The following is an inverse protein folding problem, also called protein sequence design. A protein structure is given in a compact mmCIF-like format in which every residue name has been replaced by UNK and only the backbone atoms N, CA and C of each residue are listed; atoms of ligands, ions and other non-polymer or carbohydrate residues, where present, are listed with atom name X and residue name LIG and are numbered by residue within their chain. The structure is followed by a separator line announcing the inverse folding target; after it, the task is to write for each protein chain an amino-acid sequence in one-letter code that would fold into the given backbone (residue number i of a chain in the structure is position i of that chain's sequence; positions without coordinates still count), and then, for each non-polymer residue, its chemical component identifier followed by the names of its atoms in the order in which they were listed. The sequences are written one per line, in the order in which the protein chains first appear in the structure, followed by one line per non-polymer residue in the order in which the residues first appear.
data_IF_090297230892
#
_entry.id   IF_090297230892
#
_cell.length_a   1.000
_cell.length_b   1.000
_cell.length_c   1.000
_cell.angle_alpha   90.00
_cell.angle_beta   90.00
_cell.angle_gamma   90.00
#
_symmetry.space_group_name_H-M   'P 1'
#
loop_
_entity.id
_entity.type
_entity.pdbx_description
1 polymer ?
#
# COMPACT_ATOMS: atom_id res chain seq x y z
N UNK A 1 -37.83 6.36 -48.30
CA UNK A 1 -39.26 6.95 -48.88
C UNK A 1 -40.20 7.31 -47.15
N UNK A 2 -40.31 8.61 -47.85
CA UNK A 2 -41.05 9.40 -46.57
C UNK A 2 -42.39 10.03 -46.61
N UNK A 3 -42.97 9.70 -47.61
CA UNK A 3 -44.90 9.88 -47.76
C UNK A 3 -45.48 9.75 -47.38
N UNK A 4 -46.15 9.65 -46.60
CA UNK A 4 -47.71 9.42 -45.87
C UNK A 4 -48.56 9.27 -46.97
N UNK A 5 -48.56 9.75 -47.89
CA UNK A 5 -50.07 10.17 -48.76
C UNK A 5 -49.99 8.77 -50.04
N UNK A 6 -50.83 7.86 -49.99
CA UNK A 6 -50.83 6.70 -51.24
C UNK A 6 -50.73 7.50 -52.58
N UNK A 7 -50.06 6.90 -53.41
CA UNK A 7 -49.64 7.46 -54.51
C UNK A 7 -48.17 8.34 -54.63
N UNK A 8 -47.67 9.00 -53.88
CA UNK A 8 -46.75 9.34 -53.90
C UNK A 8 -45.28 9.08 -54.25
N UNK A 9 -45.17 7.39 -54.44
CA UNK A 9 -43.96 6.85 -54.24
C UNK A 9 -44.23 5.29 -55.08
N UNK A 10 -45.22 5.79 -56.00
CA UNK A 10 -45.82 4.37 -57.20
C UNK A 10 -45.02 4.30 -58.18
N UNK A 11 -43.99 5.69 -59.02
CA UNK A 11 -42.63 5.58 -59.74
C UNK A 11 -41.88 5.04 -58.85
N UNK A 12 -41.57 4.63 -58.03
CA UNK A 12 -39.96 4.10 -57.28
C UNK A 12 -40.20 2.75 -57.61
N UNK A 13 -39.05 2.25 -58.43
CA UNK A 13 -38.81 0.82 -58.34
C UNK A 13 -38.52 0.40 -57.61
N UNK A 14 -38.97 -0.77 -57.02
CA UNK A 14 -38.68 -1.58 -55.70
C UNK A 14 -37.48 -2.40 -55.76
N UNK A 15 -36.90 -2.45 -57.16
CA UNK A 15 -35.19 -2.69 -56.93
C UNK A 15 -34.16 -1.27 -56.83
N UNK A 16 -35.08 0.23 -56.80
CA UNK A 16 -33.86 1.15 -55.96
C UNK A 16 -34.50 1.57 -54.66
N UNK A 17 -35.26 0.51 -53.62
CA UNK A 17 -35.40 0.60 -52.44
C UNK A 17 -33.86 0.31 -51.63
N UNK A 18 -33.51 1.52 -50.99
CA UNK A 18 -32.73 1.47 -50.02
C UNK A 18 -32.80 0.06 -48.98
N UNK A 19 -32.22 -1.00 -48.69
CA UNK A 19 -32.21 -1.99 -47.39
C UNK A 19 -31.60 -1.64 -46.61
N UNK A 20 -31.32 -0.64 -46.26
CA UNK A 20 -30.26 0.02 -44.83
C UNK A 20 -31.19 0.52 -44.38
N UNK A 21 -31.20 0.53 -43.26
CA UNK A 21 -32.15 1.15 -42.44
C UNK A 21 -31.79 2.53 -41.23
N UNK A 22 -31.88 3.05 -41.49
CA UNK A 22 -31.39 4.19 -40.03
C UNK A 22 -32.59 3.95 -39.34
N UNK A 23 -31.91 4.32 -37.59
CA UNK A 23 -32.09 3.91 -36.33
C UNK A 23 -33.60 4.00 -36.07
N UNK A 24 -34.10 5.44 -36.49
CA UNK A 24 -35.61 5.97 -36.69
C UNK A 24 -36.54 4.84 -37.49
N UNK A 25 -36.17 4.83 -38.69
CA UNK A 25 -36.83 3.66 -39.22
C UNK A 25 -36.95 1.81 -38.53
N UNK A 26 -35.82 1.78 -37.91
CA UNK A 26 -35.75 0.51 -37.73
C UNK A 26 -36.50 0.10 -35.78
N UNK A 27 -36.65 1.40 -35.36
CA UNK A 27 -37.59 1.41 -33.99
C UNK A 27 -39.07 1.16 -34.29
N UNK A 28 -39.23 2.51 -35.43
CA UNK A 28 -40.63 2.85 -35.84
C UNK A 28 -41.51 1.14 -36.63
N UNK A 29 -40.81 -0.02 -37.16
CA UNK A 29 -41.10 -0.89 -37.57
C UNK A 29 -41.40 -2.34 -36.98
N UNK A 30 -42.45 -3.09 -37.09
CA UNK A 30 -43.00 -3.85 -36.30
C UNK A 30 -42.01 -5.20 -36.37
N UNK A 31 -41.11 -5.78 -35.16
CA UNK A 31 -40.38 -6.61 -34.93
C UNK A 31 -40.52 -7.63 -33.82
N UNK A 32 -41.85 -7.02 -33.60
CA UNK A 32 -42.37 -8.49 -32.28
C UNK A 32 -42.41 -9.55 -33.18
N UNK A 33 -43.08 -10.75 -32.47
CA UNK A 33 -43.43 -11.58 -32.60
C UNK A 33 -44.57 -11.84 -33.71
N UNK A 34 -44.83 -11.07 -34.13
CA UNK A 34 -45.86 -10.85 -35.21
C UNK A 34 -45.69 -10.16 -36.42
N UNK A 35 -44.17 -9.81 -36.11
CA UNK A 35 -43.97 -8.71 -37.41
C UNK A 35 -43.26 -9.61 -38.79
N UNK A 36 -43.35 -8.54 -39.41
CA UNK A 36 -42.66 -9.21 -40.99
C UNK A 36 -41.21 -10.04 -40.68
N UNK A 37 -40.88 -11.29 -41.25
CA UNK A 37 -40.24 -11.42 -41.41
C UNK A 37 -38.42 -11.16 -42.53
N UNK A 38 -38.96 -10.49 -43.52
CA UNK A 38 -38.41 -9.87 -44.19
C UNK A 38 -37.42 -8.46 -43.69
N UNK A 39 -38.96 -7.81 -42.58
CA UNK A 39 -38.42 -6.82 -41.79
C UNK A 39 -37.32 -6.97 -40.95
N UNK A 40 -37.56 -8.45 -40.16
CA UNK A 40 -36.81 -8.64 -39.34
C UNK A 40 -35.03 -9.46 -39.89
N UNK A 41 -35.14 -10.17 -41.02
CA UNK A 41 -33.97 -9.74 -41.61
C UNK A 41 -32.92 -8.68 -42.25
N UNK A 42 -33.38 -7.41 -42.80
CA UNK A 42 -33.26 -6.48 -43.15
C UNK A 42 -32.45 -5.93 -41.75
N UNK A 43 -33.14 -5.57 -40.31
CA UNK A 43 -32.57 -5.18 -39.13
C UNK A 43 -31.37 -6.07 -38.82
N UNK A 44 -31.72 -7.26 -38.65
CA UNK A 44 -30.72 -8.40 -38.34
C UNK A 44 -29.39 -7.96 -38.96
N UNK A 45 -29.32 -8.20 -40.62
CA UNK A 45 -28.25 -7.80 -41.53
C UNK A 45 -27.58 -6.21 -41.17
N UNK A 46 -28.20 -5.25 -40.84
CA UNK A 46 -27.68 -3.91 -40.45
C UNK A 46 -26.91 -4.32 -38.80
N UNK A 47 -27.65 -4.82 -38.07
CA UNK A 47 -27.09 -5.08 -36.70
C UNK A 47 -25.65 -5.84 -36.99
N UNK A 48 -25.75 -7.31 -37.92
CA UNK A 48 -24.65 -7.85 -37.93
C UNK A 48 -24.01 -7.33 -38.90
N UNK A 49 -24.11 -6.42 -39.82
CA UNK A 49 -22.67 -5.63 -40.85
C UNK A 49 -22.48 -4.66 -39.32
N UNK A 50 -23.08 -3.91 -38.43
CA UNK A 50 -21.93 -2.92 -37.56
C UNK A 50 -21.30 -3.57 -36.75
N UNK A 51 -21.77 -4.67 -35.78
CA UNK A 51 -21.02 -5.32 -35.24
C UNK A 51 -19.23 -5.85 -35.89
N UNK A 52 -20.25 -6.79 -37.03
CA UNK A 52 -19.27 -7.87 -37.53
C UNK A 52 -19.16 -9.23 -36.90
N UNK A 53 -19.49 -10.89 -37.53
CA UNK A 53 -19.14 -11.58 -37.01
C UNK A 53 -17.65 -11.70 -37.00
N UNK A 54 -16.79 -11.79 -35.70
CA UNK A 54 -17.16 -13.09 -34.52
C UNK A 54 -17.92 -12.56 -33.51
N UNK A 55 -17.85 -11.01 -33.35
CA UNK A 55 -18.34 -10.26 -32.31
C UNK A 55 -19.26 -11.06 -31.73
N UNK A 56 -20.70 -11.28 -32.29
CA UNK A 56 -21.85 -12.29 -32.23
C UNK A 56 -21.90 -13.27 -31.21
N UNK A 57 -22.70 -13.11 -30.17
CA UNK A 57 -22.72 -14.77 -29.42
C UNK A 57 -23.71 -15.57 -30.05
N UNK A 58 -23.66 -16.99 -30.29
CA UNK A 58 -23.75 -17.58 -30.73
C UNK A 58 -26.01 -17.75 -30.73
N UNK A 59 -25.96 -17.39 -29.23
CA UNK A 59 -27.18 -17.22 -28.21
C UNK A 59 -27.88 -16.09 -29.03
N UNK A 60 -27.20 -15.08 -29.65
CA UNK A 60 -28.03 -13.75 -30.01
C UNK A 60 -28.71 -14.60 -31.58
N UNK A 61 -28.69 -15.52 -31.81
CA UNK A 61 -29.37 -15.70 -33.28
C UNK A 61 -30.44 -16.56 -32.86
N UNK A 62 -31.33 -16.49 -34.48
CA UNK A 62 -32.62 -17.22 -33.77
C UNK A 62 -32.41 -18.66 -33.84
N UNK A 63 -32.98 -19.69 -33.19
CA UNK A 63 -32.55 -21.08 -33.34
C UNK A 63 -33.02 -21.87 -34.63
N UNK A 64 -33.51 -21.47 -35.18
CA UNK A 64 -34.32 -21.41 -36.61
C UNK A 64 -33.43 -21.25 -37.90
N UNK A 65 -33.27 -19.80 -37.86
CA UNK A 65 -33.25 -18.95 -39.03
C UNK A 65 -31.61 -18.37 -38.76
N UNK A 66 -30.57 -18.80 -38.67
CA UNK A 66 -28.85 -18.31 -38.22
C UNK A 66 -28.45 -17.79 -38.96
N UNK A 67 -28.89 -16.92 -39.90
CA UNK A 67 -28.46 -16.30 -40.53
C UNK A 67 -29.11 -14.35 -39.82
N UNK A 68 -30.27 -14.90 -38.84
CA UNK A 68 -30.65 -13.24 -38.26
C UNK A 68 -30.76 -13.54 -36.95
N UNK A 69 -31.03 -12.44 -36.19
CA UNK A 69 -31.00 -12.62 -34.49
C UNK A 69 -32.21 -13.14 -34.03
N UNK A 70 -32.47 -13.38 -32.83
CA UNK A 70 -33.54 -14.10 -32.24
C UNK A 70 -34.82 -12.11 -32.21
N UNK A 71 -35.59 -12.91 -32.00
CA UNK A 71 -36.57 -11.26 -31.92
C UNK A 71 -36.70 -10.66 -30.70
N UNK A 72 -36.09 -11.57 -29.27
CA UNK A 72 -35.94 -10.77 -28.03
C UNK A 72 -34.45 -9.93 -28.60
N UNK A 73 -33.21 -10.35 -29.40
CA UNK A 73 -32.22 -9.91 -29.09
C UNK A 73 -32.43 -8.68 -30.64
N UNK A 74 -33.02 -8.31 -31.24
CA UNK A 74 -33.50 -7.75 -32.24
C UNK A 74 -34.04 -6.29 -31.47
N UNK A 75 -35.04 -6.59 -30.32
CA UNK A 75 -35.72 -5.56 -29.58
C UNK A 75 -34.76 -5.16 -28.99
N UNK A 76 -33.97 -5.64 -28.00
CA UNK A 76 -32.90 -5.52 -27.20
C UNK A 76 -31.73 -5.15 -27.50
N UNK A 77 -31.78 -4.80 -28.98
CA UNK A 77 -30.53 -4.10 -29.74
C UNK A 77 -30.79 -2.32 -30.45
N UNK A 78 -32.47 -2.72 -30.69
CA UNK A 78 -33.39 -1.60 -30.80
C UNK A 78 -33.51 -0.34 -29.78
N UNK A 79 -33.47 -0.56 -28.82
CA UNK A 79 -33.64 -0.47 -27.72
C UNK A 79 -31.83 0.70 -27.48
N UNK A 80 -31.00 -0.23 -27.47
CA UNK A 80 -29.28 0.23 -27.35
C UNK A 80 -29.16 0.94 -28.40
N UNK A 81 -29.67 0.95 -29.70
CA UNK A 81 -29.15 1.41 -30.71
C UNK A 81 -30.04 2.91 -30.44
N UNK A 82 -30.62 3.59 -29.67
CA UNK A 82 -30.81 4.83 -29.31
C UNK A 82 -30.30 5.89 -28.66
N UNK A 83 -29.27 4.81 -27.45
CA UNK A 83 -28.36 5.60 -27.44
C UNK A 83 -26.99 5.51 -28.34
N UNK A 84 -26.69 4.87 -29.05
CA UNK A 84 -25.78 4.65 -29.80
C UNK A 84 -25.23 5.88 -31.03
N UNK A 85 -26.40 6.34 -31.53
CA UNK A 85 -26.76 7.63 -32.42
C UNK A 85 -28.10 8.15 -32.71
N UNK A 86 -28.11 8.91 -33.98
CA UNK A 86 -29.17 9.50 -33.62
C UNK A 86 -30.36 8.72 -34.69
N UNK A 87 -31.81 9.31 -34.62
CA UNK A 87 -32.84 8.53 -35.69
C UNK A 87 -32.72 8.47 -36.81
N UNK A 88 -31.82 9.53 -37.36
CA UNK A 88 -31.23 9.55 -38.97
C UNK A 88 -30.14 8.60 -39.34
N UNK A 89 -29.12 8.23 -37.95
CA UNK A 89 -28.31 7.33 -38.39
C UNK A 89 -28.62 6.20 -38.94
N UNK A 90 -27.74 5.65 -39.95
CA UNK A 90 -27.95 3.83 -40.52
C UNK A 90 -27.23 2.89 -39.37
N UNK A 91 -27.85 2.31 -39.09
CA UNK A 91 -28.06 1.49 -38.28
C UNK A 91 -26.19 0.29 -38.35
N UNK A 92 -26.05 0.36 -39.81
CA UNK A 92 -24.81 -0.80 -40.47
C UNK A 92 -23.63 0.49 -40.56
N UNK A 93 -23.63 1.36 -39.80
CA UNK A 93 -22.27 2.70 -39.72
C UNK A 93 -22.44 3.05 -37.83
N UNK A 94 -23.37 2.58 -37.48
CA UNK A 94 -23.23 2.81 -36.03
C UNK A 94 -21.51 2.63 -35.59
N UNK A 95 -20.81 3.91 -34.58
CA UNK A 95 -19.95 2.89 -33.94
C UNK A 95 -20.00 2.24 -32.59
N UNK A 96 -19.48 0.98 -32.55
CA UNK A 96 -19.42 0.31 -31.83
C UNK A 96 -18.40 0.49 -30.17
N UNK A 97 -17.52 1.81 -30.56
CA UNK A 97 -16.44 1.87 -29.77
C UNK A 97 -16.44 2.99 -29.01
N UNK A 98 -17.97 3.00 -28.19
CA UNK A 98 -18.51 3.67 -26.70
C UNK A 98 -18.10 4.43 -25.94
N UNK A 99 -18.21 5.48 -25.75
CA UNK A 99 -18.35 6.57 -24.73
C UNK A 99 -18.33 5.93 -23.61
N UNK A 100 -17.69 6.57 -22.04
CA UNK A 100 -18.01 5.94 -20.78
C UNK A 100 -19.27 6.58 -20.37
N UNK A 101 -20.16 7.77 -20.90
CA UNK A 101 -21.71 8.09 -20.97
C UNK A 101 -22.86 6.69 -21.36
N UNK A 102 -22.16 6.34 -22.66
CA UNK A 102 -23.25 5.82 -23.60
C UNK A 102 -22.74 3.92 -22.83
N UNK A 103 -22.11 4.04 -22.07
CA UNK A 103 -21.50 2.62 -21.63
C UNK A 103 -22.41 2.37 -19.96
N UNK A 104 -22.95 3.75 -19.76
CA UNK A 104 -23.65 4.17 -18.34
C UNK A 104 -25.19 4.05 -18.72
N UNK A 105 -25.69 4.23 -19.20
CA UNK A 105 -26.94 4.10 -20.38
C UNK A 105 -27.19 2.31 -20.56
N UNK A 106 -26.27 2.14 -21.28
CA UNK A 106 -26.22 0.52 -22.18
C UNK A 106 -25.64 -0.61 -21.31
N UNK A 107 -25.24 0.01 -19.78
CA UNK A 107 -24.84 -1.50 -19.06
C UNK A 107 -26.05 -2.41 -18.41
N UNK A 108 -27.10 -2.59 -18.27
CA UNK A 108 -28.25 -2.75 -17.98
C UNK A 108 -29.10 -3.27 -19.10
N UNK A 109 -28.84 -3.00 -19.99
CA UNK A 109 -28.63 -3.87 -21.62
C UNK A 109 -29.44 -5.54 -21.47
N UNK A 110 -30.68 -6.00 -21.45
CA UNK A 110 -30.38 -7.31 -21.79
C UNK A 110 -29.98 -7.98 -22.95
N UNK A 111 -29.53 -7.25 -23.66
CA UNK A 111 -28.45 -7.72 -25.51
C UNK A 111 -27.76 -8.70 -24.83
N UNK A 112 -27.52 -9.86 -25.68
CA UNK A 112 -26.37 -10.72 -25.71
C UNK A 112 -25.36 -9.64 -26.27
N UNK A 113 -25.72 -9.48 -27.29
CA UNK A 113 -24.82 -8.72 -28.25
C UNK A 113 -23.96 -7.49 -27.36
N UNK A 114 -24.65 -7.31 -26.90
CA UNK A 114 -24.20 -5.86 -26.23
C UNK A 114 -23.70 -5.72 -24.57
N UNK A 115 -24.27 -7.41 -24.10
CA UNK A 115 -23.15 -7.64 -22.86
C UNK A 115 -21.66 -8.42 -22.84
N UNK A 116 -21.50 -8.59 -24.50
CA UNK A 116 -20.51 -9.21 -24.47
C UNK A 116 -19.51 -7.50 -25.33
N UNK A 117 -20.24 -6.68 -26.37
CA UNK A 117 -19.49 -5.68 -26.46
C UNK A 117 -18.90 -4.99 -25.26
N UNK A 118 -19.59 -4.68 -23.92
CA UNK A 118 -19.55 -4.32 -22.82
C UNK A 118 -18.11 -4.82 -22.55
N UNK A 119 -18.40 -6.06 -22.40
CA UNK A 119 -17.14 -6.69 -21.49
C UNK A 119 -15.53 -6.94 -22.73
N UNK A 120 -16.05 -6.92 -23.80
CA UNK A 120 -14.97 -6.75 -24.73
C UNK A 120 -14.07 -5.14 -24.99
N UNK A 121 -15.07 -4.25 -24.90
CA UNK A 121 -14.66 -2.73 -24.61
C UNK A 121 -13.81 -2.70 -23.76
N UNK A 122 -13.89 -2.91 -22.21
CA UNK A 122 -13.39 -2.58 -20.70
C UNK A 122 -12.18 -3.60 -20.92
N UNK A 123 -12.25 -5.07 -21.54
CA UNK A 123 -11.41 -5.64 -21.40
C UNK A 123 -10.02 -5.18 -22.13
N UNK A 124 -10.29 -4.88 -23.78
CA UNK A 124 -9.56 -3.68 -24.80
C UNK A 124 -8.62 -2.64 -23.82
N UNK A 125 -9.92 -2.06 -23.45
CA UNK A 125 -9.01 -0.41 -22.80
C UNK A 125 -8.31 -1.29 -21.41
N UNK A 126 -8.33 -2.06 -20.54
CA UNK A 126 -7.65 -2.58 -19.80
C UNK A 126 -6.27 -3.56 -19.72
N UNK A 127 -6.41 -4.05 -20.96
CA UNK A 127 -5.75 -5.00 -21.22
C UNK A 127 -6.27 -6.23 -20.57
N UNK A 128 -6.07 -7.24 -21.69
CA UNK A 128 -6.40 -9.17 -21.01
C UNK A 128 -5.56 -9.61 -20.06
N UNK A 129 -4.45 -8.93 -20.14
CA UNK A 129 -3.38 -9.59 -18.96
C UNK A 129 -3.60 -9.07 -17.42
N UNK A 130 -4.82 -7.88 -18.14
CA UNK A 130 -5.30 -7.27 -15.96
C UNK A 130 -6.58 -7.61 -15.67
N UNK A 131 -6.80 -8.78 -16.22
CA UNK A 131 -8.30 -9.46 -16.18
C UNK A 131 -8.04 -10.77 -15.17
N UNK A 132 -8.44 -10.49 -14.34
CA UNK A 132 -8.43 -11.94 -12.92
C UNK A 132 -9.26 -12.79 -13.65
N UNK A 133 -9.41 -14.19 -12.96
CA UNK A 133 -10.28 -15.14 -13.27
C UNK A 133 -11.97 -14.75 -12.70
N UNK A 134 -11.52 -14.07 -11.34
CA UNK A 134 -12.87 -13.78 -10.54
C UNK A 134 -13.76 -12.41 -11.26
N UNK A 135 -13.01 -11.34 -12.18
CA UNK A 135 -13.74 -11.10 -13.19
C UNK A 135 -14.83 -11.58 -13.92
N UNK A 136 -14.65 -12.23 -14.36
CA UNK A 136 -15.49 -12.92 -15.82
C UNK A 136 -16.84 -13.44 -15.00
N UNK A 137 -17.71 -14.09 -15.65
CA UNK A 137 -18.76 -15.08 -15.21
C UNK A 137 -18.38 -16.22 -14.98
N UNK A 138 -18.89 -17.00 -14.21
CA UNK A 138 -18.38 -18.38 -13.08
C UNK A 138 -16.74 -18.48 -13.00
N UNK A 139 -16.66 -16.97 -12.67
CA UNK A 139 -14.89 -17.16 -12.73
C UNK A 139 -13.60 -17.58 -13.55
N UNK A 140 -14.06 -17.67 -15.22
CA UNK A 140 -14.26 -18.35 -16.36
C UNK A 140 -13.60 -17.46 -17.42
N UNK A 141 -12.28 -17.61 -17.73
CA UNK A 141 -11.52 -16.12 -18.68
C UNK A 141 -12.53 -16.79 -20.12
N UNK A 142 -12.43 -15.77 -20.60
CA UNK A 142 -13.00 -15.85 -21.94
C UNK A 142 -14.96 -15.74 -21.75
N UNK A 143 -15.34 -15.82 -20.83
CA UNK A 143 -16.55 -15.41 -20.88
C UNK A 143 -16.49 -13.68 -20.61
N UNK A 144 -18.36 -13.30 -20.32
CA UNK A 144 -18.17 -12.15 -20.44
C UNK A 144 -17.91 -11.41 -19.17
N UNK A 145 -17.82 -10.04 -18.52
CA UNK A 145 -17.57 -9.96 -17.61
C UNK A 145 -18.93 -9.78 -16.63
N UNK A 146 -18.69 -10.16 -14.97
CA UNK A 146 -20.20 -9.92 -14.16
C UNK A 146 -20.44 -8.35 -14.37
N UNK A 147 -22.21 -8.52 -14.19
CA UNK A 147 -22.39 -6.96 -14.16
C UNK A 147 -22.02 -6.13 -12.96
N UNK A 148 -22.00 -6.86 -11.55
CA UNK A 148 -21.04 -6.40 -10.64
C UNK A 148 -19.79 -5.10 -11.34
N UNK A 149 -18.83 -6.36 -11.73
CA UNK A 149 -17.59 -5.81 -12.38
C UNK A 149 -18.07 -4.74 -13.35
N UNK A 150 -18.39 -4.88 -13.96
CA UNK A 150 -18.81 -4.16 -15.46
C UNK A 150 -19.78 -2.50 -14.36
N UNK A 151 -19.84 -2.79 -13.48
CA UNK A 151 -20.80 -1.68 -12.87
C UNK A 151 -19.60 -0.56 -12.06
N UNK A 152 -18.82 -1.35 -11.73
CA UNK A 152 -17.71 -1.15 -10.83
C UNK A 152 -16.50 -0.21 -11.48
N UNK A 153 -16.70 -0.68 -12.74
CA UNK A 153 -15.12 -0.66 -14.24
C UNK A 153 -16.15 0.84 -14.66
N UNK A 154 -17.07 1.38 -14.75
CA UNK A 154 -17.79 2.55 -14.95
C UNK A 154 -17.17 3.93 -14.00
N UNK A 155 -17.28 3.68 -12.93
CA UNK A 155 -16.71 4.99 -11.99
C UNK A 155 -15.01 4.77 -12.03
N UNK A 156 -14.42 3.67 -12.32
CA UNK A 156 -12.76 3.39 -12.51
C UNK A 156 -12.61 4.54 -13.81
N UNK A 157 -13.22 3.69 -14.96
CA UNK A 157 -12.74 4.40 -15.61
C UNK A 157 -13.30 5.67 -15.96
N UNK A 158 -14.62 6.34 -15.18
CA UNK A 158 -14.16 7.90 -15.26
C UNK A 158 -12.82 8.68 -14.57
N UNK A 159 -12.37 8.21 -13.30
CA UNK A 159 -11.34 8.42 -12.42
C UNK A 159 -9.98 8.26 -13.62
N UNK A 160 -9.69 6.99 -14.24
CA UNK A 160 -8.49 6.87 -15.26
C UNK A 160 -8.74 8.08 -16.51
N UNK A 161 -10.20 8.46 -17.09
CA UNK A 161 -10.19 9.88 -17.58
C UNK A 161 -10.21 10.75 -17.01
N UNK A 162 -9.38 11.16 -15.92
CA UNK A 162 -9.20 12.38 -14.92
C UNK A 162 -10.12 13.21 -14.73
N UNK A 163 -11.59 12.58 -14.55
CA UNK A 163 -13.05 12.74 -13.72
C UNK A 163 -12.39 13.16 -12.80
N UNK A 164 -13.04 14.86 -12.39
CA UNK A 164 -13.23 15.57 -10.97
C UNK A 164 -14.29 15.52 -10.44
N UNK A 165 -15.58 15.67 -11.43
CA UNK A 165 -16.97 15.55 -10.72
C UNK A 165 -17.65 14.34 -11.62
N UNK A 166 -18.66 13.72 -11.03
CA UNK A 166 -19.48 12.77 -11.68
C UNK A 166 -19.69 13.02 -13.17
N UNK A 167 -19.63 12.37 -14.23
CA UNK A 167 -20.30 12.49 -15.67
C UNK A 167 -19.36 13.81 -16.09
N UNK A 168 -18.38 14.43 -15.65
CA UNK A 168 -17.44 15.24 -16.72
C UNK A 168 -16.62 14.58 -17.93
N UNK A 169 -16.25 13.51 -17.63
CA UNK A 169 -15.80 12.30 -18.44
C UNK A 169 -16.85 11.83 -19.37
N UNK A 170 -17.87 11.69 -19.20
CA UNK A 170 -18.72 11.24 -20.34
C UNK A 170 -19.05 10.88 -21.70
N UNK A 171 -17.85 11.70 -22.79
CA UNK A 171 -18.00 11.96 -23.37
C UNK A 171 -16.51 11.28 -24.09
N UNK A 172 -15.69 10.86 -22.85
CA UNK A 172 -14.36 9.88 -22.77
C UNK A 172 -14.64 8.91 -24.19
N UNK A 173 -14.11 8.79 -25.24
CA UNK A 173 -14.02 6.71 -25.72
C UNK A 173 -12.96 5.86 -24.58
N UNK A 174 -13.87 4.78 -24.42
CA UNK A 174 -13.08 4.12 -23.83
C UNK A 174 -12.16 3.58 -24.06
N UNK A 175 -11.63 3.10 -25.41
CA UNK A 175 -10.48 2.87 -25.78
C UNK A 175 -9.66 3.23 -26.25
N UNK A 176 -9.79 4.73 -25.55
CA UNK A 176 -8.35 5.68 -25.50
C UNK A 176 -7.90 5.77 -24.13
N UNK A 177 -8.68 5.36 -23.12
CA UNK A 177 -8.53 5.76 -21.84
C UNK A 177 -7.33 5.02 -21.25
N UNK A 178 -6.39 5.05 -20.32
CA UNK A 178 -5.21 4.52 -20.36
C UNK A 178 -5.14 3.84 -18.90
N UNK A 179 -5.21 2.88 -18.58
CA UNK A 179 -5.51 2.11 -17.18
C UNK A 179 -3.93 1.68 -16.62
N UNK A 180 -3.24 1.90 -16.89
CA UNK A 180 -1.52 1.48 -17.01
C UNK A 180 -1.33 2.95 -16.26
N UNK A 181 -0.19 2.27 -15.40
CA UNK A 181 0.97 3.50 -14.66
C UNK A 181 -0.04 4.15 -13.95
N UNK A 182 -0.83 3.68 -12.75
CA UNK A 182 -1.94 4.21 -11.54
C UNK A 182 -1.14 5.28 -11.33
N UNK A 183 -1.69 6.36 -10.45
CA UNK A 183 -1.44 7.44 -10.10
C UNK A 183 -1.33 7.27 -8.85
N UNK A 184 -0.64 8.07 -7.73
CA UNK A 184 -1.12 8.14 -6.12
C UNK A 184 -2.49 8.28 -6.34
N UNK A 185 -3.13 9.25 -6.56
CA UNK A 185 -4.57 9.98 -6.53
C UNK A 185 -5.26 8.85 -6.97
N UNK A 186 -5.29 8.38 -7.88
CA UNK A 186 -5.90 7.17 -8.79
C UNK A 186 -5.85 6.42 -7.80
N UNK A 187 -5.31 5.60 -7.69
CA UNK A 187 -5.14 4.54 -6.38
C UNK A 187 -5.99 4.88 -5.15
N UNK A 188 -5.60 6.29 -4.91
CA UNK A 188 -6.65 6.58 -3.32
C UNK A 188 -7.98 6.91 -3.60
N UNK A 189 -8.20 6.99 -4.88
CA UNK A 189 -9.65 7.51 -5.42
C UNK A 189 -10.27 5.87 -5.94
N UNK A 190 -9.91 5.34 -6.21
CA UNK A 190 -10.45 3.64 -6.25
C UNK A 190 -10.24 2.59 -5.40
N UNK A 191 -9.13 2.98 -4.37
CA UNK A 191 -9.03 1.64 -3.11
C UNK A 191 -10.17 1.05 -2.44
N UNK A 192 -11.48 1.43 -2.51
CA UNK A 192 -12.60 1.04 -2.15
C UNK A 192 -13.31 0.31 -2.91
N UNK A 193 -13.13 0.67 -4.72
CA UNK A 193 -13.67 0.18 -5.79
C UNK A 193 -13.65 -1.77 -5.96
N UNK A 194 -14.75 -2.32 -5.69
CA UNK A 194 -15.08 -3.54 -6.11
C UNK A 194 -14.60 -4.37 -7.06
N UNK A 195 -14.24 -3.78 -8.13
CA UNK A 195 -14.16 -3.97 -9.47
C UNK A 195 -12.53 -4.66 -8.97
N UNK A 196 -12.58 -6.35 -9.35
CA UNK A 196 -11.25 -7.59 -9.57
C UNK A 196 -10.42 -6.75 -10.14
N UNK A 197 -10.37 -6.00 -11.39
CA UNK A 197 -9.92 -5.77 -12.91
C UNK A 197 -9.33 -4.71 -11.92
N UNK A 198 -9.49 -3.35 -10.88
CA UNK A 198 -9.27 -2.51 -10.49
C UNK A 198 -8.34 -3.12 -9.51
N UNK A 199 -8.49 -3.60 -8.40
CA UNK A 199 -7.82 -4.12 -7.55
C UNK A 199 -6.64 -5.10 -7.90
N UNK A 200 -6.29 -5.80 -8.83
CA UNK A 200 -5.52 -6.25 -9.80
C UNK A 200 -4.74 -5.13 -9.86
N UNK A 201 -5.28 -4.62 -10.54
CA UNK A 201 -4.33 -3.18 -11.49
C UNK A 201 -3.37 -2.16 -10.35
N UNK A 202 -4.02 -1.97 -9.07
CA UNK A 202 -3.41 -1.32 -7.92
C UNK A 202 -2.46 -2.08 -7.67
N UNK A 203 -2.54 -3.50 -7.48
CA UNK A 203 -1.83 -4.34 -6.74
C UNK A 203 -0.65 -4.94 -7.54
N UNK A 204 -0.54 -4.68 -9.00
CA UNK A 204 0.70 -4.91 -10.21
C UNK A 204 1.62 -3.87 -9.73
N UNK A 205 1.05 -2.77 -9.67
CA UNK A 205 1.63 -1.55 -9.67
C UNK A 205 2.16 -1.35 -8.22
N UNK A 206 1.29 -1.88 -7.42
CA UNK A 206 2.77 -1.31 -6.02
C UNK A 206 3.32 -3.06 -6.11
N UNK A 207 2.89 -3.79 -6.25
CA UNK A 207 3.91 -4.68 -6.75
C UNK A 207 5.00 -5.01 -7.16
N UNK A 208 4.87 -4.13 -8.11
CA UNK A 208 6.00 -3.41 -8.96
C UNK A 208 7.02 -2.19 -8.50
N UNK A 209 6.45 -1.53 -7.38
CA UNK A 209 7.70 -0.72 -6.97
C UNK A 209 7.78 -1.04 -5.86
N UNK A 210 7.19 -1.74 -5.04
CA UNK A 210 7.98 -3.03 -3.83
C UNK A 210 9.10 -3.84 -4.57
N UNK A 211 8.62 -4.79 -5.62
CA UNK A 211 9.12 -5.94 -5.88
C UNK A 211 9.22 -6.99 -5.06
N UNK A 212 8.90 -8.03 -5.85
CA UNK A 212 7.51 -8.90 -4.99
C UNK A 212 8.55 -9.90 -4.28
N UNK A 213 9.41 -9.76 -4.09
CA UNK A 213 10.57 -10.47 -3.29
C UNK A 213 10.44 -9.80 -1.75
N UNK A 214 9.61 -8.57 -1.73
CA UNK A 214 9.70 -7.48 -0.47
C UNK A 214 8.19 -7.44 0.06
N UNK A 215 7.20 -8.45 -0.90
CA UNK A 215 5.38 -8.48 -0.34
C UNK A 215 5.56 -9.34 0.67
N UNK A 216 5.20 -9.15 2.00
CA UNK A 216 4.82 -9.88 3.11
C UNK A 216 3.39 -11.38 2.91
N UNK A 217 4.12 -12.25 2.83
CA UNK A 217 3.03 -13.25 2.36
C UNK A 217 1.56 -12.96 3.06
N UNK A 218 1.32 -12.46 4.07
CA UNK A 218 0.25 -11.66 5.04
C UNK A 218 -0.63 -10.69 4.11
N UNK A 219 0.19 -9.76 2.98
CA UNK A 219 -0.32 -8.87 2.23
C UNK A 219 -1.36 -9.54 0.70
N UNK A 220 -1.10 -10.62 0.89
CA UNK A 220 -1.73 -11.35 -0.33
C UNK A 220 -3.43 -11.47 0.18
N UNK A 221 -4.49 -11.22 -0.87
CA UNK A 221 -5.41 -11.76 -0.89
C UNK A 221 -5.63 -13.54 -0.98
N UNK A 222 -6.29 -13.96 0.45
CA UNK A 222 -6.25 -15.14 0.86
C UNK A 222 -6.97 -16.35 -0.35
N UNK A 223 -7.69 -15.85 -0.95
CA UNK A 223 -8.47 -16.57 -2.35
C UNK A 223 -7.48 -16.27 -3.59
N UNK A 224 -7.61 -15.09 -4.14
CA UNK A 224 -6.82 -14.96 -5.36
C UNK A 224 -5.55 -14.05 -5.34
N UNK A 225 -4.49 -15.11 -4.87
CA UNK A 225 -3.31 -14.89 -4.27
C UNK A 225 -2.25 -13.94 -5.52
N UNK A 226 -2.94 -13.71 -6.61
CA UNK A 226 -2.51 -12.43 -8.00
C UNK A 226 -2.33 -11.00 -7.32
N UNK A 227 -3.01 -11.27 -6.45
CA UNK A 227 -3.53 -9.58 -5.57
C UNK A 227 -3.40 -9.24 -4.51
N UNK A 228 -3.26 -8.26 -3.61
CA UNK A 228 -3.19 -7.56 -2.40
C UNK A 228 -4.40 -7.99 -2.10
N UNK A 229 -4.93 -8.08 -1.00
CA UNK A 229 -5.99 -8.21 0.16
C UNK A 229 -6.88 -6.65 -0.16
N UNK A 230 -7.88 -6.56 0.26
CA UNK A 230 -9.00 -5.67 0.07
C UNK A 230 -8.24 -4.53 1.19
N UNK A 231 -8.12 -4.50 2.00
CA UNK A 231 -7.33 -4.43 3.60
C UNK A 231 -6.12 -3.64 3.16
N UNK A 232 -5.53 -4.21 2.52
CA UNK A 232 -3.79 -4.01 2.33
C UNK A 232 -4.01 -2.69 0.91
N UNK A 233 -4.72 -2.60 -0.24
CA UNK A 233 -4.89 -1.92 -0.41
C UNK A 233 -5.36 -0.67 0.00
N UNK A 234 -6.55 -0.49 0.34
CA UNK A 234 -6.77 0.74 1.03
C UNK A 234 -5.94 0.97 2.23
N UNK A 235 -4.89 0.57 3.30
CA UNK A 235 -4.15 0.90 3.60
C UNK A 235 -2.81 1.40 3.10
N UNK A 236 -2.35 0.87 1.79
CA UNK A 236 -1.18 1.48 0.55
C UNK A 236 -1.39 2.44 0.06
N UNK A 237 -3.16 2.59 0.04
CA UNK A 237 -3.95 4.00 -0.35
C UNK A 237 -3.42 4.95 0.21
N UNK A 238 -3.25 5.20 1.61
CA UNK A 238 -3.51 5.90 2.21
C UNK A 238 -1.54 6.28 2.63
N UNK A 239 -0.88 5.28 2.67
CA UNK A 239 0.35 5.29 2.83
C UNK A 239 1.02 5.56 1.31
N UNK A 240 1.08 5.69 0.16
CA UNK A 240 1.42 6.45 -0.81
C UNK A 240 1.02 7.61 -0.85
N UNK A 241 -0.18 8.46 -0.39
CA UNK A 241 -0.38 9.98 -0.31
C UNK A 241 1.02 10.39 0.96
N UNK A 242 1.42 9.73 1.34
CA UNK A 242 2.96 10.43 2.67
C UNK A 242 4.04 9.95 1.21
N UNK A 243 3.87 9.24 0.90
CA UNK A 243 5.46 8.77 -0.49
C UNK A 243 5.14 9.77 -1.20
N UNK A 244 4.45 10.36 -2.26
CA UNK A 244 4.08 11.00 -3.58
C UNK A 244 3.19 12.13 -3.19
N UNK A 245 3.03 12.83 -4.41
CA UNK A 245 1.73 13.61 -4.67
C UNK A 245 1.09 12.71 -5.59
N UNK A 246 -0.44 13.34 -5.39
CA UNK A 246 -1.33 12.57 -6.21
C UNK A 246 -1.07 12.08 -7.59
N UNK A 247 -0.26 13.14 -8.62
CA UNK A 247 0.10 13.00 -9.85
C UNK A 247 1.33 11.71 -10.41
N UNK A 248 1.79 11.45 -9.07
CA UNK A 248 3.16 10.61 -9.23
C UNK A 248 2.58 9.16 -9.67
N UNK A 249 3.46 8.33 -10.33
CA UNK A 249 3.38 7.06 -10.71
C UNK A 249 3.63 6.59 -9.71
N UNK A 250 2.59 5.50 -9.05
CA UNK A 250 2.87 4.25 -8.19
C UNK A 250 4.06 3.54 -8.48
N UNK A 251 4.24 3.00 -10.17
CA UNK A 251 5.28 2.42 -9.83
C UNK A 251 6.85 2.37 -9.94
N UNK A 252 6.86 4.27 -9.81
CA UNK A 252 7.86 4.98 -9.55
C UNK A 252 8.19 5.79 -8.33
N UNK A 253 7.67 5.57 -7.26
CA UNK A 253 7.88 6.26 -5.80
C UNK A 253 8.83 5.30 -5.37
N UNK A 254 9.75 6.35 -4.71
CA UNK A 254 10.98 5.71 -3.79
C UNK A 254 10.52 5.06 -2.57
N UNK A 255 10.90 3.98 -2.18
CA UNK A 255 11.05 3.00 -0.95
C UNK A 255 11.84 3.91 -0.04
N UNK A 256 13.21 4.49 -0.37
CA UNK A 256 13.79 4.97 0.27
C UNK A 256 13.22 6.37 0.81
N UNK A 257 12.90 6.25 2.08
CA UNK A 257 11.88 7.33 2.83
C UNK A 257 12.60 7.70 3.83
N UNK A 258 12.38 9.41 4.02
CA UNK A 258 12.89 10.41 5.21
C UNK A 258 12.09 10.18 6.48
N UNK A 259 12.85 10.78 7.42
CA UNK A 259 11.93 10.36 8.95
C UNK A 259 11.12 10.92 9.20
N UNK A 260 10.86 12.06 7.91
CA UNK A 260 9.15 12.53 8.27
C UNK A 260 8.11 11.85 7.94
N UNK A 261 8.69 10.94 6.49
CA UNK A 261 7.46 10.04 5.66
C UNK A 261 7.22 8.91 6.69
N UNK A 262 8.79 8.19 7.35
CA UNK A 262 8.14 7.97 8.34
C UNK A 262 7.38 7.55 9.71
N UNK A 263 7.46 8.57 10.11
CA UNK A 263 6.16 9.38 11.28
C UNK A 263 4.94 9.45 11.38
N UNK A 264 4.83 9.58 9.73
CA UNK A 264 3.87 9.95 8.73
C UNK A 264 3.20 8.71 8.41
N UNK A 265 3.57 7.80 8.48
CA UNK A 265 2.91 6.34 7.94
C UNK A 265 2.44 5.58 9.07
N UNK A 266 1.07 5.43 9.09
CA UNK A 266 0.89 4.19 9.62
C UNK A 266 1.02 3.21 10.12
N UNK A 267 1.59 2.46 10.79
CA UNK A 267 2.16 1.32 11.77
C UNK A 267 1.25 0.74 12.83
N UNK A 268 0.21 1.08 12.98
CA UNK A 268 -0.96 0.40 13.65
C UNK A 268 -1.42 -0.85 13.49
N UNK A 269 -2.21 -1.41 14.18
CA UNK A 269 -3.01 -2.58 13.53
C UNK A 269 -3.62 -2.22 12.19
N UNK A 270 -3.75 -1.62 11.51
CA UNK A 270 -4.90 -1.14 10.37
C UNK A 270 -3.63 -0.93 9.12
N UNK A 271 -2.39 -0.20 9.98
CA UNK A 271 -1.30 0.39 8.81
C UNK A 271 -1.14 -0.86 7.76
N UNK A 272 -0.65 -0.45 6.68
CA UNK A 272 -0.25 -1.60 5.48
C UNK A 272 1.26 -2.70 6.08
N UNK A 273 0.80 -3.58 5.84
CA UNK A 273 1.53 -4.76 6.44
C UNK A 273 3.08 -4.63 5.19
N UNK A 274 2.99 -4.18 3.89
CA UNK A 274 3.48 -3.71 3.06
C UNK A 274 4.95 -2.63 3.68
N UNK A 275 3.94 -1.38 3.75
CA UNK A 275 5.17 0.02 4.66
C UNK A 275 5.69 -0.61 6.00
N UNK A 276 4.40 -1.85 6.70
CA UNK A 276 5.66 -2.20 8.41
C UNK A 276 6.68 -2.45 7.58
N UNK A 277 6.92 -3.62 6.70
CA UNK A 277 7.99 -4.42 5.82
C UNK A 277 9.08 -3.47 5.10
N UNK A 278 8.59 -2.35 4.67
CA UNK A 278 9.60 -1.78 4.41
C UNK A 278 10.56 -0.62 5.27
N UNK A 279 9.17 -0.21 6.04
CA UNK A 279 10.29 0.50 7.63
C UNK A 279 11.22 -0.70 8.34
N UNK A 280 10.43 -1.79 8.40
CA UNK A 280 11.64 -3.04 9.14
C UNK A 280 12.97 -2.94 8.76
N UNK A 281 12.43 -3.29 7.27
CA UNK A 281 14.28 -3.61 6.76
C UNK A 281 15.03 -2.47 6.64
N UNK A 282 14.54 -1.11 6.67
CA UNK A 282 15.04 -0.04 6.51
C UNK A 282 15.91 0.29 7.69
N UNK A 283 15.31 -0.09 9.16
CA UNK A 283 15.87 -0.08 10.11
C UNK A 283 16.92 -1.34 10.33
N UNK A 284 16.60 -2.28 9.91
CA UNK A 284 17.73 -3.89 10.13
C UNK A 284 18.79 -3.24 9.06
N UNK A 285 18.71 -2.90 7.80
CA UNK A 285 19.95 -2.54 7.58
C UNK A 285 20.57 -1.32 8.22
N UNK A 286 19.93 -0.02 8.41
CA UNK A 286 20.20 0.91 9.37
C UNK A 286 21.22 0.61 10.32
N UNK A 287 20.77 -0.22 11.15
CA UNK A 287 21.69 -0.73 12.15
C UNK A 287 22.34 -1.64 12.34
N UNK A 288 22.19 -2.70 11.08
CA UNK A 288 23.00 -4.36 11.39
C UNK A 288 22.75 -5.10 12.23
N UNK A 289 22.55 -6.21 12.05
CA UNK A 289 21.91 -7.68 12.61
C UNK A 289 21.79 -7.71 14.29
N UNK A 290 23.44 -7.29 14.18
CA UNK A 290 23.89 -7.46 15.99
C UNK A 290 23.20 -6.68 16.60
N UNK A 291 23.04 -5.84 16.44
CA UNK A 291 22.54 -4.70 16.88
C UNK A 291 20.78 -4.56 17.91
N UNK A 292 20.15 -5.72 17.09
CA UNK A 292 18.57 -6.20 17.29
C UNK A 292 18.56 -7.59 17.88
N UNK A 293 17.95 -7.48 18.88
CA UNK A 293 17.65 -8.70 19.72
C UNK A 293 16.65 -9.82 19.16
N UNK A 294 16.66 -10.92 18.71
CA UNK A 294 15.79 -11.78 17.75
C UNK A 294 14.15 -11.30 17.99
N UNK A 295 14.12 -11.01 19.81
CA UNK A 295 12.91 -10.75 20.58
C UNK A 295 11.97 -10.03 19.85
N UNK A 296 12.73 -8.35 18.78
CA UNK A 296 12.72 -7.67 18.22
C UNK A 296 11.44 -8.24 16.81
N UNK A 297 11.83 -9.14 16.59
CA UNK A 297 11.29 -9.94 15.43
C UNK A 297 9.93 -10.28 16.03
N UNK A 298 9.22 -10.52 14.47
CA UNK A 298 7.58 -11.30 14.91
C UNK A 298 8.01 -12.80 15.14
N UNK A 299 7.42 -13.42 16.06
CA UNK A 299 7.93 -14.69 16.48
C UNK A 299 9.38 -15.44 17.25
N UNK A 300 10.10 -13.90 17.42
CA UNK A 300 11.01 -13.96 17.73
C UNK A 300 12.25 -14.62 16.55
N UNK A 301 12.19 -14.27 15.35
CA UNK A 301 12.15 -15.05 13.97
C UNK A 301 12.90 -13.80 13.12
N UNK A 302 14.32 -13.61 13.18
CA UNK A 302 15.44 -12.46 12.35
C UNK A 302 14.47 -12.41 10.68
N UNK A 303 14.30 -13.52 10.06
CA UNK A 303 13.33 -13.76 8.85
C UNK A 303 12.30 -12.86 8.46
N UNK A 304 11.37 -12.85 9.32
CA UNK A 304 10.27 -12.08 9.30
C UNK A 304 10.82 -10.54 9.59
N UNK A 305 9.60 -9.35 9.82
CA UNK A 305 9.83 -8.16 10.46
C UNK A 305 9.75 -7.72 11.82
N UNK A 306 10.00 -7.02 12.26
CA UNK A 306 9.86 -6.09 13.17
C UNK A 306 8.84 -6.52 13.80
N UNK A 307 8.25 -6.54 15.17
CA UNK A 307 6.60 -6.24 16.03
C UNK A 307 6.45 -5.07 15.22
N UNK A 308 4.94 -4.80 15.24
CA UNK A 308 4.22 -3.61 15.27
C UNK A 308 5.14 -2.74 16.53
N UNK A 309 5.19 -2.80 17.58
CA UNK A 309 5.30 -1.85 18.53
C UNK A 309 6.79 -1.44 18.58
N UNK A 310 8.13 -2.20 18.39
CA UNK A 310 9.16 -2.12 17.85
C UNK A 310 9.29 -0.98 16.50
N UNK A 311 8.30 -1.03 15.56
CA UNK A 311 8.51 -0.83 14.06
C UNK A 311 7.68 0.97 15.02
N UNK A 312 7.11 0.92 15.62
CA UNK A 312 6.42 2.48 16.14
C UNK A 312 7.74 3.28 17.03
N UNK A 313 8.76 2.44 18.40
CA UNK A 313 9.38 2.74 18.75
C UNK A 313 10.49 3.56 17.81
N UNK A 314 10.82 2.46 16.98
CA UNK A 314 11.96 2.97 15.65
C UNK A 314 11.47 4.12 15.42
N UNK A 315 9.93 4.47 14.97
CA UNK A 315 9.60 5.56 14.17
C UNK A 315 10.11 6.98 15.40
N UNK A 316 9.91 6.79 16.26
CA UNK A 316 10.13 8.04 17.31
C UNK A 316 11.42 8.03 17.90
N UNK A 317 12.48 6.95 17.55
CA UNK A 317 13.88 6.94 17.78
C UNK A 317 14.88 7.36 16.23
N UNK A 318 13.78 7.49 15.18
CA UNK A 318 14.90 8.23 13.77
C UNK A 318 14.93 9.78 13.95
N UNK A 319 13.96 10.35 14.28
CA UNK A 319 14.22 11.99 14.16
C UNK A 319 15.37 11.99 15.19
N UNK A 320 15.82 11.64 16.71
CA UNK A 320 17.03 11.87 17.66
C UNK A 320 18.34 11.42 16.95
N UNK A 321 17.81 10.20 16.05
CA UNK A 321 19.27 9.64 15.31
C UNK A 321 19.65 10.78 13.99
N UNK A 322 18.65 11.08 13.37
CA UNK A 322 18.80 12.25 12.45
C UNK A 322 19.08 13.50 13.21
N UNK A 323 19.59 13.52 14.10
CA UNK A 323 19.78 15.26 14.55
C UNK A 323 18.51 16.40 14.60
N UNK A 324 17.45 15.68 14.74
CA UNK A 324 15.94 16.43 14.53
C UNK A 324 15.77 16.55 13.31
N UNK A 325 16.20 16.48 12.05
CA UNK A 325 16.13 16.99 10.56
C UNK A 325 14.92 15.50 10.33
N UNK A 326 14.10 15.84 9.77
CA UNK A 326 13.07 15.03 9.49
C UNK A 326 13.23 14.57 7.77
N UNK A 327 14.18 15.66 7.11
CA UNK A 327 14.09 15.35 5.38
C UNK A 327 15.28 14.18 5.57
N UNK A 328 15.98 14.20 6.27
CA UNK A 328 16.92 12.70 6.10
C UNK A 328 16.37 11.78 6.00
N UNK A 329 17.29 10.99 5.02
CA UNK A 329 16.43 9.56 4.56
C UNK A 329 17.09 8.53 5.38
N UNK A 330 16.57 7.73 6.16
CA UNK A 330 16.66 6.84 6.58
C UNK A 330 17.77 5.79 6.38
N UNK A 331 18.05 5.72 5.07
CA UNK A 331 19.24 4.82 4.52
C UNK A 331 20.72 5.87 4.74
N UNK A 332 20.09 7.41 5.14
CA UNK A 332 21.65 7.87 5.29
C UNK A 332 21.72 8.42 6.67
N UNK A 333 21.26 7.67 7.81
CA UNK A 333 21.52 7.18 9.05
C UNK A 333 22.42 6.88 9.49
N UNK A 334 23.87 6.97 10.21
CA UNK A 334 24.78 6.33 10.52
C UNK A 334 24.73 6.49 12.03
N UNK A 335 24.55 5.64 12.42
CA UNK A 335 24.51 5.05 13.87
C UNK A 335 26.22 4.88 14.59
N UNK A 336 26.08 5.84 15.10
CA UNK A 336 27.60 5.92 15.90
C UNK A 336 27.22 5.48 17.35
N UNK A 337 27.64 4.50 18.64
CA UNK A 337 27.35 5.17 19.91
C UNK A 337 28.23 6.12 20.59
N UNK A 338 29.20 6.27 20.23
CA UNK A 338 30.31 7.15 21.38
C UNK A 338 30.03 8.09 20.29
N UNK A 339 28.93 8.90 19.55
CA UNK A 339 28.69 10.54 19.06
C UNK A 339 26.92 10.85 19.29
N UNK A 340 26.76 9.97 19.65
CA UNK A 340 25.42 10.43 20.41
C UNK A 340 25.40 10.89 21.77
N UNK A 341 24.22 12.09 21.89
CA UNK A 341 24.78 13.06 23.40
C UNK A 341 24.13 11.93 24.25
N UNK A 342 24.00 12.56 25.97
CA UNK A 342 23.01 11.96 26.70
C UNK A 342 22.05 12.67 26.55
N UNK A 343 21.54 13.31 25.81
CA UNK A 343 20.46 13.95 25.43
C UNK A 343 19.38 13.40 24.37
N UNK A 344 20.48 12.69 23.46
CA UNK A 344 20.06 11.98 22.62
C UNK A 344 19.37 10.14 23.22
N UNK A 345 20.36 9.83 23.76
CA UNK A 345 20.25 8.40 24.40
C UNK A 345 18.74 8.54 25.41
N UNK A 346 18.65 9.75 26.33
CA UNK A 346 17.71 9.70 26.85
C UNK A 346 16.20 9.98 26.49
N UNK A 347 16.21 10.46 25.17
CA UNK A 347 14.90 10.52 24.34
C UNK A 347 14.29 9.43 23.61
N UNK A 348 15.11 8.17 23.66
CA UNK A 348 14.81 6.83 23.16
C UNK A 348 13.99 6.23 24.08
N UNK A 349 12.22 5.60 23.64
CA UNK A 349 11.79 4.92 24.08
C UNK A 349 11.78 4.30 24.97
N UNK A 350 11.50 3.64 26.24
CA UNK A 350 12.25 3.33 27.70
C UNK A 350 11.94 1.84 26.84
N UNK A 351 10.86 1.52 26.14
CA UNK A 351 10.07 0.01 26.04
C UNK A 351 10.91 -0.58 24.84
N UNK A 352 11.60 0.03 23.77
CA UNK A 352 12.37 -0.45 22.90
C UNK A 352 13.22 -1.51 23.62
N UNK A 353 13.63 -2.52 23.07
CA UNK A 353 14.34 -3.57 23.18
C UNK A 353 15.77 -3.30 21.66
N UNK A 354 15.41 -2.71 21.22
CA UNK A 354 16.41 -2.38 20.04
C UNK A 354 17.18 -1.32 20.76
N UNK A 355 16.74 -0.15 21.18
CA UNK A 355 17.31 1.07 21.63
C UNK A 355 18.22 0.92 22.68
N UNK A 356 17.16 -0.31 23.70
CA UNK A 356 18.47 -0.36 24.86
C UNK A 356 19.46 -1.31 24.62
N UNK A 357 19.38 -2.45 23.22
CA UNK A 357 20.62 -3.37 23.09
C UNK A 357 21.47 -2.39 22.58
N UNK A 358 21.12 -1.09 21.77
CA UNK A 358 21.99 -0.54 21.22
C UNK A 358 23.06 0.59 22.41
N UNK A 359 22.35 1.20 23.05
CA UNK A 359 22.82 1.90 24.64
C UNK A 359 24.01 0.94 25.37
N UNK A 360 23.28 -0.56 25.28
CA UNK A 360 24.00 -1.86 26.15
C UNK A 360 25.19 -2.30 25.76
N UNK A 361 25.37 -1.88 23.99
CA UNK A 361 26.54 -2.46 23.43
C UNK A 361 27.38 -1.56 23.25
N UNK A 362 26.74 -0.69 23.36
CA UNK A 362 27.99 0.89 23.62
C UNK A 362 28.66 0.50 25.16
N UNK A 363 27.72 0.83 26.07
CA UNK A 363 28.22 0.35 27.47
C UNK A 363 29.59 -0.62 27.98
N UNK A 364 28.73 -1.44 27.33
CA UNK A 364 29.90 -2.79 27.62
C UNK A 364 31.02 -2.96 26.98
N UNK A 365 30.70 -2.21 25.92
CA UNK A 365 32.27 -2.24 24.96
C UNK A 365 33.06 -1.16 25.60
N UNK A 366 32.78 -0.22 26.51
CA UNK A 366 33.69 0.69 26.90
C UNK A 366 33.86 0.54 28.16
N UNK A 367 33.07 -0.78 28.94
CA UNK A 367 32.93 -0.85 30.36
C UNK A 367 33.03 -1.62 30.84
N UNK A 368 34.59 -2.42 31.27
CA UNK A 368 34.84 -3.89 31.79
C UNK A 368 34.51 -4.26 33.17
N UNK A 369 34.35 -5.37 33.54
CA UNK A 369 33.72 -6.31 34.73
C UNK A 369 32.13 -5.63 35.29
N UNK A 370 31.47 -4.82 34.64
CA UNK A 370 29.85 -4.75 34.51
C UNK A 370 29.49 -5.65 35.88
N UNK A 371 28.92 -5.31 36.66
CA UNK A 371 28.39 -6.20 37.74
C UNK A 371 27.15 -7.23 37.07
N UNK A 372 26.79 -8.90 37.20
CA UNK A 372 26.16 -9.55 36.19
C UNK A 372 24.19 -9.27 36.52
N UNK A 373 24.29 -8.72 37.65
CA UNK A 373 22.83 -8.50 38.39
C UNK A 373 22.53 -7.09 37.06
N UNK A 374 23.10 -6.04 36.75
CA UNK A 374 23.15 -4.96 35.74
C UNK A 374 22.52 -5.70 34.12
N UNK A 375 22.19 -7.42 34.49
CA UNK A 375 21.87 -7.53 33.22
C UNK A 375 20.42 -7.81 32.84
N UNK A 376 19.74 -7.92 31.80
CA UNK A 376 18.14 -8.48 31.45
C UNK A 376 18.81 -9.66 32.56
N UNK A 377 17.99 -10.43 32.99
CA UNK A 377 17.80 -11.69 32.90
C UNK A 377 18.11 -13.17 32.17
N UNK A 378 19.08 -13.76 32.17
CA UNK A 378 19.29 -15.15 30.94
C UNK A 378 20.05 -14.21 29.76
N UNK A 379 20.73 -12.51 29.52
CA UNK A 379 21.01 -11.87 28.69
C UNK A 379 22.73 -11.63 29.13
N UNK A 380 23.55 -11.63 28.46
CA UNK A 380 25.03 -10.88 28.73
C UNK A 380 24.94 -10.09 27.57
N UNK A 381 24.27 -9.04 26.94
CA UNK A 381 24.39 -8.23 25.91
C UNK A 381 23.41 -7.26 26.17
N UNK A 382 22.42 -7.23 26.97
CA UNK A 382 21.45 -6.25 27.47
C UNK A 382 21.39 -6.28 28.75
N UNK A 383 21.77 -4.90 28.74
CA UNK A 383 21.67 -4.13 30.33
C UNK A 383 20.22 -3.87 31.09
N UNK A 384 20.00 -3.91 32.17
CA UNK A 384 18.56 -3.24 32.56
C UNK A 384 18.48 -2.10 31.87
N UNK A 385 17.19 -1.32 31.46
CA UNK A 385 16.80 -0.34 31.34
C UNK A 385 16.99 0.80 32.44
N UNK A 386 16.61 0.04 33.88
CA UNK A 386 16.76 0.93 35.23
C UNK A 386 18.19 1.48 35.15
N UNK A 387 19.09 0.30 34.84
CA UNK A 387 20.42 0.74 35.25
C UNK A 387 20.93 1.51 33.94
N UNK A 388 20.80 1.49 33.03
CA UNK A 388 21.01 2.31 31.72
C UNK A 388 20.50 3.86 32.30
N UNK A 389 18.95 3.86 32.82
CA UNK A 389 18.79 5.12 32.87
C UNK A 389 19.64 6.24 33.95
N UNK A 390 20.01 5.46 35.02
CA UNK A 390 20.57 5.82 36.04
C UNK A 390 22.34 6.38 35.78
N UNK A 391 22.64 5.29 34.91
CA UNK A 391 23.58 5.97 34.58
C UNK A 391 24.03 7.07 33.59
N UNK A 392 22.69 7.32 32.84
CA UNK A 392 22.55 8.44 31.75
C UNK A 392 22.11 9.46 32.85
N UNK A 393 21.58 9.53 33.77
CA UNK A 393 21.43 10.48 34.69
C UNK A 393 22.47 10.89 35.53
N UNK A 394 23.31 9.70 35.93
CA UNK A 394 24.83 10.64 36.64
C UNK A 394 25.30 11.06 35.62
N UNK A 395 25.67 10.80 34.57
CA UNK A 395 26.58 11.63 33.17
C UNK A 395 25.30 13.05 33.37
N UNK A 396 24.55 13.26 33.31
CA UNK A 396 23.57 14.55 33.37
C UNK A 396 24.40 15.38 34.23
N UNK A 397 24.11 14.39 35.61
CA UNK A 397 24.76 15.69 36.69
C UNK A 397 25.82 15.91 37.12
N UNK A 398 26.58 14.61 36.28
CA UNK A 398 27.94 15.58 36.35
C UNK A 398 28.64 16.05 34.88
N UNK A 399 27.67 16.67 34.28
CA UNK A 399 28.05 17.58 33.31
C UNK A 399 28.90 16.84 32.14
N UNK A 400 28.72 15.31 32.04
CA UNK A 400 29.54 14.51 31.26
C UNK A 400 29.21 14.30 29.53
N UNK A 401 29.67 14.68 28.93
CA UNK A 401 29.07 14.30 27.29
C UNK A 401 29.96 13.06 27.11
N UNK A 402 28.86 12.34 26.28
CA UNK A 402 29.82 11.07 25.67
C UNK A 402 31.10 11.05 24.87
N UNK A 403 31.74 12.14 25.11
CA UNK A 403 33.03 12.09 24.13
C UNK A 403 34.00 12.61 25.55
N UNK A 404 33.32 13.33 26.64
CA UNK A 404 33.76 14.04 27.57
C UNK A 404 34.55 13.28 29.00
N UNK A 405 34.46 11.83 28.91
CA UNK A 405 34.56 11.36 30.13
C UNK A 405 36.19 11.39 30.77
N UNK A 406 37.32 11.68 29.99
CA UNK A 406 38.78 11.87 29.86
C UNK A 406 39.05 12.63 31.19
N UNK A 407 38.34 13.51 31.63
CA UNK A 407 38.82 14.93 32.77
C UNK A 407 37.56 15.80 33.05
N UNK A 408 37.18 15.29 34.11
CA UNK A 408 36.24 15.94 34.93
C UNK A 408 37.43 17.05 35.97
N UNK A 409 37.33 18.38 36.19
CA UNK A 409 37.82 18.92 37.35
C UNK A 409 37.12 17.86 38.68
N UNK A 410 38.44 17.96 39.70
CA UNK A 410 37.94 17.73 40.78
C UNK A 410 37.16 18.63 41.59
N UNK A 411 37.05 19.97 41.21
CA UNK A 411 36.66 20.88 41.62
C UNK A 411 34.57 21.28 40.94
N UNK A 412 34.61 20.46 40.39
CA UNK A 412 33.28 20.17 39.80
C UNK A 412 31.95 19.45 40.18
N UNK A 413 33.05 18.72 41.01
CA UNK A 413 31.78 17.74 41.10
C UNK A 413 31.48 17.61 42.86
N UNK A 414 30.18 17.83 43.33
CA UNK A 414 30.20 18.26 44.57
C UNK A 414 29.61 16.92 45.49
N UNK A 415 29.83 16.99 46.53
CA UNK A 415 29.49 16.03 47.85
C UNK A 415 27.88 15.50 47.51
N UNK A 416 26.92 16.70 47.52
CA UNK A 416 25.47 16.43 46.89
C UNK A 416 25.57 15.77 45.64
N UNK A 417 26.19 16.22 44.81
CA UNK A 417 25.73 15.45 43.32
C UNK A 417 26.85 13.74 43.13
N UNK A 418 27.41 13.63 44.05
CA UNK A 418 28.03 12.24 44.74
C UNK A 418 26.67 11.53 45.72
N UNK A 419 26.34 12.12 46.28
CA UNK A 419 24.88 11.51 47.49
C UNK A 419 23.88 11.41 46.70
N UNK A 420 23.58 12.07 45.25
CA UNK A 420 22.29 12.09 44.32
C UNK A 420 22.46 10.75 43.75
N UNK A 421 23.65 10.89 43.24
CA UNK A 421 24.18 9.57 42.28
C UNK A 421 24.15 8.27 43.19
N UNK A 422 24.96 8.43 44.41
CA UNK A 422 24.78 7.21 45.03
C UNK A 422 23.44 6.27 45.52
N UNK A 423 22.82 7.12 45.50
CA UNK A 423 20.99 6.86 45.84
C UNK A 423 20.33 6.37 44.47
N UNK A 424 21.09 6.85 43.39
CA UNK A 424 20.24 5.74 42.08
C UNK A 424 20.32 4.20 42.51
N UNK A 425 19.18 3.63 42.38
CA UNK A 425 18.54 2.01 42.34
C UNK A 425 18.31 2.16 44.01
N UNK A 426 18.15 2.80 44.74
CA UNK A 426 17.22 2.64 46.50
C UNK A 426 15.82 2.34 46.08
N UNK A 427 15.30 2.21 45.32
CA UNK A 427 14.04 1.73 45.31
C UNK A 427 14.18 0.24 44.41
N UNK A 428 15.24 -0.33 44.03
CA UNK A 428 15.18 -1.83 43.52
C UNK A 428 15.02 -2.42 44.45
N UNK A 429 14.51 -3.65 43.68
CA UNK A 429 15.08 -4.86 44.33
C UNK A 429 16.30 -5.37 45.23
N UNK A 430 17.36 -4.58 44.97
CA UNK A 430 18.48 -4.61 45.75
C UNK A 430 19.10 -4.02 46.41
N UNK A 431 17.76 -2.89 46.46
CA UNK A 431 18.32 -1.60 47.03
C UNK A 431 19.07 -0.33 47.08
N UNK A 432 19.94 -0.93 45.87
CA UNK A 432 20.99 0.27 45.12
C UNK A 432 21.58 -0.33 43.95
N UNK A 433 21.85 0.54 42.93
CA UNK A 433 22.11 0.23 41.50
C UNK A 433 23.55 -0.58 41.02
N UNK A 434 23.32 -1.79 41.16
CA UNK A 434 24.89 -2.35 40.80
C UNK A 434 26.13 -1.42 39.77
N UNK A 435 25.60 -0.85 38.64
CA UNK A 435 25.86 -0.60 37.85
C UNK A 435 26.86 0.84 38.36
N UNK A 436 26.12 1.78 39.33
CA UNK A 436 26.48 3.20 39.94
C UNK A 436 27.55 2.69 40.62
N UNK A 437 27.17 1.57 41.67
CA UNK A 437 27.90 0.98 42.55
C UNK A 437 29.03 0.80 42.46
N UNK A 438 29.39 0.06 41.18
CA UNK A 438 30.45 -0.30 40.60
C UNK A 438 31.78 0.93 39.99
N UNK A 439 31.10 2.02 39.02
CA UNK A 439 31.24 2.75 38.66
C UNK A 439 32.23 3.88 39.74
N UNK A 440 31.48 3.81 40.92
CA UNK A 440 31.82 4.79 41.72
C UNK A 440 32.65 4.11 43.35
N UNK A 441 32.38 2.68 43.43
CA UNK A 441 33.45 1.98 44.27
C UNK A 441 35.01 1.53 43.91
N UNK A 442 34.91 0.85 42.46
CA UNK A 442 36.04 0.79 41.86
C UNK A 442 37.15 1.93 41.58
N UNK A 443 37.32 3.02 41.20
CA UNK A 443 38.01 4.42 41.78
C UNK A 443 38.53 4.21 42.92
N UNK A 444 37.36 4.52 43.92
CA UNK A 444 37.63 4.78 45.54
C UNK A 444 38.53 3.54 45.93
N UNK A 445 38.37 1.94 45.59
CA UNK A 445 38.85 1.25 45.95
C UNK A 445 40.29 0.95 45.54
N UNK A 446 40.87 1.24 44.25
CA UNK A 446 41.80 1.99 43.67
C UNK A 446 43.21 3.02 44.37
N UNK A 447 42.06 4.15 44.93
CA UNK A 447 42.77 5.23 45.41
C UNK A 447 43.03 4.83 46.93
N UNK A 448 42.65 3.76 47.56
CA UNK A 448 42.53 3.56 49.26
C UNK A 448 43.54 1.92 49.28
N UNK A 449 43.44 1.21 48.08
CA UNK A 449 44.16 0.09 48.11
C UNK A 449 46.11 0.63 48.13
N UNK A 450 46.12 0.25 49.27
CA UNK A 450 48.25 0.77 49.54
C UNK A 450 49.01 -0.18 48.82
N UNK A 451 49.86 -0.29 47.84
CA UNK A 451 50.18 -1.07 47.64
C UNK A 451 51.80 -0.80 47.72
N UNK A 452 52.34 -1.46 48.58
CA UNK A 452 53.86 -0.76 49.11
C UNK A 452 55.09 -2.06 49.42
N UNK A 453 55.79 -2.23 48.26
CA UNK A 453 56.61 -3.13 48.23
C UNK A 453 56.35 -4.17 47.86
N UNK A 454 55.42 -4.64 46.47
CA UNK A 454 55.02 -5.51 45.79
C UNK A 454 53.92 -6.66 46.66
N UNK A 455 53.19 -5.96 48.09
CA UNK A 455 52.38 -6.92 48.59
C UNK A 455 51.08 -5.55 48.58
N UNK A 456 49.94 -6.45 48.14
CA UNK A 456 48.78 -5.77 48.12
C UNK A 456 47.95 -6.16 49.43
N UNK A 457 48.06 -4.92 49.94
CA UNK A 457 47.80 -4.61 51.36
C UNK A 457 46.31 -4.71 51.43
N UNK A 458 45.37 -4.63 50.59
CA UNK A 458 43.86 -4.32 50.36
C UNK A 458 43.17 -2.93 50.90
N UNK A 459 41.98 -3.40 50.35
CA UNK A 459 40.88 -2.20 51.43
C UNK A 459 40.30 -2.75 52.94
N UNK A 460 41.08 -2.40 53.72
CA UNK A 460 40.86 -2.58 55.10
C UNK A 460 39.49 -3.08 54.94
N UNK A 461 38.79 -4.42 55.73
CA UNK A 461 37.65 -5.27 55.69
C UNK A 461 36.66 -3.97 56.04
N UNK A 462 36.48 -3.26 57.10
CA UNK A 462 36.04 -2.54 57.54
C UNK A 462 35.15 -0.88 56.32
N UNK A 463 36.10 -0.78 55.15
CA UNK A 463 35.82 -0.03 54.23
C UNK A 463 34.96 -0.94 53.34
N UNK A 464 34.33 -1.92 53.41
CA UNK A 464 33.72 -2.64 52.00
C UNK A 464 31.92 -2.88 52.83
N UNK A 465 31.75 -2.15 54.04
CA UNK A 465 30.68 -1.95 53.96
C UNK A 465 29.93 -0.75 54.67
N UNK A 466 29.82 0.27 53.78
CA UNK A 466 28.69 1.40 53.81
C UNK A 466 28.36 1.91 52.44
#
# INVERSE_FOLDING_TARGET
AGSVVPGDSDAVLVSSINTDVTIGQAQALDTSGTGSSIIKFIISDSIITMITAPKIPSSAYHLVYTDRLSDQEITDMLGVLGYLGNANDSVSTINVDITIGQLKDIQSSPSLIMTQLISDSIIDAVGLSNVPDDAYISDTPGNNLKPAEVTAMILALEVFAGSTVPGDSDAVVISTITTTNVTVGQTQSLSTNDSAIIKFIISDSVITMFGVGNIPAEAYHLTYTDRLSDEEIIAIADALAVLGAPGDSVSTISTDVTVGQTQALDTTATGSVIIKQMISDSVVSMLGAPRIPDTAYIASNPANRLTDSEIGYMQDSLLPLAGNDANVLVSAITVTESTLSVTTLKAFPDQSIIMNRMISTAIITNMTNIPSESYVALSSEDILRSEIDYLLDALDILGIGTSGAGSIGAAAITFEDLYTISAYGESDPLGYSPIIDHILSTPMISAVTDVRGGYDYGVPSTAYRN
#
